data_IF_388223883474
#
_entry.id   IF_388223883474
#
_cell.length_a   1.000
_cell.length_b   1.000
_cell.length_c   1.000
_cell.angle_alpha   90.00
_cell.angle_beta   90.00
_cell.angle_gamma   90.00
#
_symmetry.space_group_name_H-M   'P 1'
#
loop_
_entity.id
_entity.type
_entity.pdbx_description
1 polymer ?
#
# COMPACT_ATOMS: atom_id res chain seq x y z
N UNK A 1 23.77 1.95 -6.21
CA UNK A 1 23.82 0.85 -6.52
C UNK A 1 23.32 0.37 -8.35
N UNK A 2 21.92 0.46 -8.71
CA UNK A 2 21.98 0.64 -10.15
C UNK A 2 23.29 0.69 -11.40
N UNK A 3 23.46 1.85 -11.35
CA UNK A 3 24.33 2.10 -12.56
C UNK A 3 26.16 0.78 -12.45
N UNK A 4 26.34 1.12 -10.70
CA UNK A 4 27.58 -0.08 -10.94
C UNK A 4 27.23 -1.46 -11.62
N UNK A 5 26.28 -2.16 -10.59
CA UNK A 5 25.59 -3.33 -11.12
C UNK A 5 24.91 -3.81 -12.59
N UNK A 6 24.08 -2.76 -13.14
CA UNK A 6 23.21 -3.28 -14.18
C UNK A 6 24.29 -2.55 -15.30
N UNK A 7 24.61 -1.58 -15.56
CA UNK A 7 25.23 -0.56 -16.27
C UNK A 7 24.24 0.55 -16.87
N UNK A 8 24.08 0.83 -18.02
CA UNK A 8 23.35 2.61 -18.18
C UNK A 8 22.20 1.52 -18.79
N UNK A 9 22.05 0.54 -19.30
CA UNK A 9 20.62 -0.19 -20.32
C UNK A 9 20.13 -0.47 -18.70
N UNK A 10 20.46 -1.19 -18.21
CA UNK A 10 19.54 -1.85 -16.58
C UNK A 10 18.49 -0.57 -15.42
N UNK A 11 19.88 0.50 -15.48
CA UNK A 11 18.88 1.80 -15.14
C UNK A 11 17.71 2.19 -15.71
N UNK A 12 17.85 1.94 -17.10
CA UNK A 12 16.98 2.73 -17.28
C UNK A 12 15.71 1.34 -17.41
N UNK A 13 16.04 0.57 -18.33
CA UNK A 13 14.86 -0.65 -17.78
C UNK A 13 14.19 -0.81 -16.26
N UNK A 14 14.89 -0.58 -15.53
CA UNK A 14 14.47 -0.72 -13.93
C UNK A 14 13.59 0.60 -13.53
N UNK A 15 14.42 2.00 -13.74
CA UNK A 15 13.19 2.74 -14.05
C UNK A 15 12.01 3.18 -14.30
N UNK A 16 12.08 2.29 -15.75
CA UNK A 16 10.60 2.22 -16.96
C UNK A 16 9.74 1.81 -15.51
N UNK A 17 10.58 -0.05 -15.22
CA UNK A 17 9.81 -0.68 -14.85
C UNK A 17 8.85 -0.16 -13.24
N UNK A 18 9.80 0.17 -12.21
CA UNK A 18 9.53 0.83 -11.30
C UNK A 18 8.09 2.21 -11.12
N UNK A 19 9.00 3.17 -12.26
CA UNK A 19 7.51 3.82 -12.58
C UNK A 19 6.46 3.38 -13.18
N UNK A 20 6.42 1.87 -14.06
CA UNK A 20 5.06 1.69 -14.55
C UNK A 20 4.83 1.03 -13.33
N UNK A 21 5.14 0.21 -12.39
CA UNK A 21 4.58 -0.36 -11.31
C UNK A 21 4.17 0.67 -10.18
N UNK A 22 4.84 1.97 -9.84
CA UNK A 22 4.32 2.31 -9.12
C UNK A 22 2.39 3.25 -9.60
N UNK A 23 2.75 3.32 -10.73
CA UNK A 23 1.77 4.06 -11.61
C UNK A 23 0.38 3.05 -11.85
N UNK A 24 0.63 1.50 -11.67
CA UNK A 24 0.00 0.63 -11.47
C UNK A 24 -0.84 0.97 -10.10
N UNK A 25 -0.10 0.64 -9.41
CA UNK A 25 -0.59 0.36 -7.39
C UNK A 25 -1.28 1.60 -7.49
N UNK A 26 -1.27 3.18 -7.91
CA UNK A 26 -1.72 4.18 -7.89
C UNK A 26 -3.29 4.35 -8.50
N UNK A 27 -3.16 3.79 -9.16
CA UNK A 27 -4.09 3.37 -10.37
C UNK A 27 -5.18 2.32 -9.31
N UNK A 28 -4.38 1.33 -8.59
CA UNK A 28 -5.26 0.16 -8.30
C UNK A 28 -5.79 0.91 -6.57
N UNK A 29 -5.09 1.32 -5.74
CA UNK A 29 -5.61 2.08 -5.04
C UNK A 29 -6.42 3.08 -5.04
N UNK A 30 -6.64 3.81 -6.22
CA UNK A 30 -7.77 5.06 -6.75
C UNK A 30 -8.73 4.31 -6.92
N UNK A 31 -8.99 3.20 -7.48
CA UNK A 31 -10.02 2.45 -8.01
C UNK A 31 -10.64 1.21 -6.56
N UNK A 32 -9.81 1.42 -5.81
CA UNK A 32 -10.09 0.40 -4.02
C UNK A 32 -10.71 1.98 -3.39
N UNK A 33 -10.16 3.27 -3.40
CA UNK A 33 -10.93 4.39 -2.84
C UNK A 33 -12.03 4.46 -3.37
N UNK A 34 -12.41 4.58 -4.60
CA UNK A 34 -13.22 4.89 -5.18
C UNK A 34 -14.96 4.13 -4.46
N UNK A 35 -14.18 2.38 -4.50
CA UNK A 35 -15.16 1.87 -4.74
C UNK A 35 -15.99 1.64 -2.92
N UNK A 36 -14.87 1.98 -2.19
CA UNK A 36 -14.98 2.36 -0.76
C UNK A 36 -16.04 3.81 -0.38
N UNK A 37 -15.68 4.46 -1.13
CA UNK A 37 -16.65 6.15 -1.27
C UNK A 37 -18.27 5.44 -2.29
N UNK A 38 -17.98 5.21 -3.21
CA UNK A 38 -19.28 4.81 -3.17
C UNK A 38 -20.70 3.50 -2.49
N UNK A 39 -19.73 3.11 -2.04
CA UNK A 39 -20.22 2.52 -1.01
C UNK A 39 -20.63 3.27 0.74
N UNK A 40 -20.33 3.69 0.85
CA UNK A 40 -20.45 4.95 1.85
C UNK A 40 -21.58 5.54 1.50
N UNK A 41 -21.53 6.68 0.51
CA UNK A 41 -22.60 7.55 -0.11
C UNK A 41 -23.82 6.87 -0.88
N UNK A 42 -23.62 5.81 -1.67
CA UNK A 42 -24.50 5.44 -2.84
C UNK A 42 -24.62 6.63 -3.79
N UNK A 43 -24.27 8.03 -3.53
CA UNK A 43 -24.77 8.95 -4.48
C UNK A 43 -24.31 9.08 -6.22
N UNK A 44 -23.13 8.79 -6.38
CA UNK A 44 -22.47 8.89 -7.64
C UNK A 44 -21.45 8.03 -8.31
N UNK A 45 -21.87 7.74 -9.41
CA UNK A 45 -21.49 6.61 -10.37
C UNK A 45 -19.73 6.49 -9.97
N UNK A 46 -19.08 5.08 -9.57
CA UNK A 46 -17.86 4.86 -9.84
C UNK A 46 -16.76 5.64 -10.21
N UNK A 47 -17.42 5.90 -11.79
CA UNK A 47 -15.77 6.98 -12.44
C UNK A 47 -15.80 7.82 -12.11
N UNK A 48 -16.98 8.80 -11.42
CA UNK A 48 -17.22 9.61 -10.76
C UNK A 48 -16.06 10.02 -9.71
N UNK A 49 -16.48 9.09 -8.49
CA UNK A 49 -15.71 8.92 -7.47
C UNK A 49 -14.16 8.54 -7.55
N UNK A 50 -13.80 7.95 -8.31
CA UNK A 50 -12.12 7.43 -8.75
C UNK A 50 -11.70 9.12 -9.48
N UNK A 51 -12.54 9.59 -10.36
CA UNK A 51 -11.95 10.83 -10.57
C UNK A 51 -11.75 12.05 -9.49
N UNK A 52 -12.98 11.93 -8.37
CA UNK A 52 -12.76 12.86 -7.38
C UNK A 52 -11.77 13.21 -6.60
N UNK A 53 -11.61 11.70 -6.35
CA UNK A 53 -10.18 10.46 -5.32
C UNK A 53 -8.81 10.81 -6.33
N UNK A 54 -8.95 10.88 -7.50
CA UNK A 54 -7.52 11.43 -7.80
C UNK A 54 -7.00 12.66 -7.86
N UNK A 55 -8.40 14.05 -8.13
CA UNK A 55 -8.04 15.03 -8.02
C UNK A 55 -7.45 15.46 -6.32
N UNK A 56 -8.19 14.63 -5.91
CA UNK A 56 -8.10 15.27 -3.91
C UNK A 56 -6.24 14.61 -3.76
N UNK A 57 -5.85 13.62 -4.36
CA UNK A 57 -4.83 12.84 -3.95
C UNK A 57 -3.34 13.44 -4.86
N UNK A 58 -4.18 14.54 -6.04
CA UNK A 58 -3.01 15.19 -6.72
C UNK A 58 -2.25 16.31 -5.88
N UNK A 59 -2.99 16.88 -4.95
CA UNK A 59 -1.95 17.94 -4.26
C UNK A 59 -1.27 17.02 -3.04
N UNK A 60 -1.81 16.13 -2.72
CA UNK A 60 -1.54 15.44 -1.39
C UNK A 60 0.27 14.78 -1.99
N UNK A 61 0.34 14.09 -3.48
CA UNK A 61 1.58 14.20 -3.84
C UNK A 61 2.51 15.39 -4.01
N UNK A 62 2.16 16.27 -4.13
CA UNK A 62 2.93 17.52 -4.13
C UNK A 62 3.47 17.76 -2.44
N UNK A 63 3.27 17.42 -1.12
CA UNK A 63 3.11 16.84 0.36
C UNK A 63 5.40 16.68 -0.12
N UNK A 64 6.14 18.06 -0.09
CA UNK A 64 7.21 17.38 -0.27
C UNK A 64 8.46 16.66 1.15
N UNK A 65 7.44 16.40 2.12
CA UNK A 65 8.13 15.95 3.67
C UNK A 65 6.84 14.29 3.22
N UNK A 66 7.91 13.46 3.60
CA UNK A 66 7.09 11.99 3.89
C UNK A 66 6.59 12.38 5.63
N UNK A 67 7.29 13.05 6.15
CA UNK A 67 6.49 12.61 7.59
C UNK A 67 5.12 13.13 7.71
N UNK A 68 4.31 13.97 6.84
CA UNK A 68 3.80 14.95 6.87
C UNK A 68 2.30 13.55 6.26
N UNK A 69 3.25 13.12 4.91
CA UNK A 69 2.25 12.30 4.46
C UNK A 69 1.99 10.82 5.75
N UNK A 70 2.65 10.49 6.18
CA UNK A 70 2.57 8.91 7.07
C UNK A 70 1.69 9.26 8.34
N UNK A 71 1.69 10.61 8.70
CA UNK A 71 0.82 11.23 9.55
C UNK A 71 -0.79 11.56 8.95
N UNK A 72 -1.12 11.62 8.30
CA UNK A 72 -2.88 11.99 7.46
C UNK A 72 -2.77 10.60 7.28
N UNK A 73 -1.45 9.74 6.81
CA UNK A 73 -2.48 7.98 6.71
C UNK A 73 -2.57 7.48 7.84
N UNK A 74 -2.16 7.91 8.83
CA UNK A 74 -2.64 6.94 10.43
C UNK A 74 -3.75 7.65 10.78
N UNK A 75 -3.77 9.19 10.60
CA UNK A 75 -5.46 9.77 10.92
C UNK A 75 -6.23 9.00 10.20
N UNK A 76 -6.00 8.59 8.73
CA UNK A 76 -7.38 7.69 7.89
C UNK A 76 -7.65 6.71 8.00
N UNK A 77 -6.48 5.89 9.15
CA UNK A 77 -6.95 4.50 9.54
C UNK A 77 -7.58 4.75 10.93
N UNK A 78 -7.55 5.55 11.73
CA UNK A 78 -8.59 5.88 13.11
C UNK A 78 -9.87 6.22 12.73
N UNK A 79 -10.22 6.85 11.76
CA UNK A 79 -11.43 7.12 11.33
C UNK A 79 -12.35 6.58 10.68
N UNK A 80 -11.47 5.63 9.54
CA UNK A 80 -11.96 4.69 9.23
C UNK A 80 -12.60 3.32 10.04
N UNK A 81 -13.51 3.07 10.98
CA UNK A 81 -14.10 2.11 11.75
C UNK A 81 -14.96 1.89 10.63
N UNK A 82 -14.62 1.09 9.46
CA UNK A 82 -16.29 0.23 8.72
C UNK A 82 -16.86 -0.28 9.24
N UNK A 83 -17.91 -0.70 9.52
CA UNK A 83 -19.03 -1.88 10.21
C UNK A 83 -18.67 -2.95 9.43
N UNK A 84 -17.88 -4.30 10.15
CA UNK A 84 -17.53 -5.43 9.85
C UNK A 84 -18.80 -6.16 8.85
N UNK A 85 -17.85 -6.69 7.68
CA UNK A 85 -18.24 -7.39 6.92
C UNK A 85 -17.98 -8.63 7.59
N UNK A 86 -19.18 -9.80 7.58
CA UNK A 86 -19.00 -10.75 7.96
C UNK A 86 -18.08 -11.65 6.84
N UNK A 87 -16.96 -12.04 7.44
CA UNK A 87 -15.51 -12.74 7.03
C UNK A 87 -16.02 -14.37 7.38
N UNK A 88 -15.52 -15.33 6.27
CA UNK A 88 -15.87 -16.56 6.03
C UNK A 88 -14.24 -17.23 6.35
N UNK A 89 -13.80 -18.06 7.78
CA UNK A 89 -12.79 -18.53 7.81
C UNK A 89 -11.69 -18.78 6.10
N UNK A 90 -12.81 -19.40 5.63
CA UNK A 90 -11.82 -19.90 4.31
C UNK A 90 -12.35 -19.46 3.27
N UNK A 91 -11.70 -19.29 2.21
CA UNK A 91 -12.21 -18.41 1.05
C UNK A 91 -12.75 -19.70 0.29
N UNK A 92 -13.98 -19.08 -0.15
CA UNK A 92 -14.82 -20.43 -0.35
C UNK A 92 -14.45 -20.78 -2.20
N UNK A 93 -13.48 -20.02 -3.23
CA UNK A 93 -12.94 -19.95 -4.10
C UNK A 93 -11.80 -19.68 -4.13
N UNK A 94 -10.26 -20.56 -4.62
CA UNK A 94 -8.84 -20.27 -4.86
C UNK A 94 -8.79 -18.91 -5.23
N UNK A 95 -9.36 -18.63 -6.54
CA UNK A 95 -9.45 -17.15 -6.69
C UNK A 95 -9.76 -15.67 -5.60
N UNK A 96 -10.70 -16.23 -4.84
CA UNK A 96 -10.50 -15.19 -3.25
C UNK A 96 -9.47 -15.06 -2.61
N UNK A 97 -8.59 -16.40 -2.50
CA UNK A 97 -7.48 -16.80 -2.00
C UNK A 97 -6.38 -16.22 -2.33
N UNK A 98 -6.15 -16.20 -4.00
CA UNK A 98 -5.15 -15.35 -4.44
C UNK A 98 -5.62 -13.52 -4.62
N UNK A 99 -6.57 -13.13 -4.47
CA UNK A 99 -6.95 -11.63 -4.47
C UNK A 99 -6.14 -11.32 -3.54
N UNK A 100 -6.72 -12.21 -2.03
CA UNK A 100 -6.38 -11.61 -0.53
C UNK A 100 -5.02 -12.10 -0.74
N UNK A 101 -4.00 -12.90 -0.92
CA UNK A 101 -2.69 -12.62 -1.29
C UNK A 101 -1.92 -11.96 -1.95
N UNK A 102 -2.52 -11.61 -2.93
CA UNK A 102 -2.09 -10.62 -3.93
C UNK A 102 -2.24 -9.18 -3.01
N UNK A 103 -3.50 -8.92 -2.47
CA UNK A 103 -3.40 -7.35 -1.75
C UNK A 103 -2.35 -7.50 -0.85
N UNK A 104 -2.40 -8.89 0.41
CA UNK A 104 -1.29 -8.93 1.22
C UNK A 104 0.34 -8.69 0.40
N UNK A 105 0.65 -9.36 -0.48
CA UNK A 105 1.88 -8.56 -0.95
C UNK A 105 2.17 -7.50 -1.85
N UNK A 106 0.85 -6.83 -2.21
CA UNK A 106 0.71 -5.62 -2.29
C UNK A 106 1.26 -4.83 -0.98
N UNK A 107 0.80 -5.00 0.24
CA UNK A 107 1.04 -4.33 1.35
C UNK A 107 2.92 -4.23 1.74
N UNK A 108 3.55 -5.69 1.21
CA UNK A 108 5.15 -5.51 1.24
C UNK A 108 5.54 -5.16 -0.15
N UNK A 109 5.04 -4.19 -0.81
CA UNK A 109 5.76 -3.33 -2.08
C UNK A 109 6.61 -2.18 -1.83
N UNK A 110 7.21 -2.42 -0.69
CA UNK A 110 8.55 -1.34 0.22
C UNK A 110 9.58 -1.36 -0.92
N UNK A 111 9.78 -2.18 -1.36
CA UNK A 111 11.16 -2.28 -2.91
C UNK A 111 11.18 -0.97 -3.67
N UNK A 112 10.10 -0.28 -4.30
CA UNK A 112 10.29 0.75 -4.68
C UNK A 112 10.76 1.78 -3.99
N UNK A 113 10.33 1.48 -2.77
CA UNK A 113 10.94 3.20 -1.71
C UNK A 113 12.38 2.77 -1.29
N UNK A 114 13.06 1.53 -1.33
CA UNK A 114 14.29 0.50 -0.73
C UNK A 114 15.09 2.30 -1.45
N UNK A 115 14.78 2.59 -2.52
CA UNK A 115 16.63 3.11 -3.25
C UNK A 115 16.60 4.81 -2.43
N UNK A 116 15.33 5.19 -2.53
CA UNK A 116 14.90 6.39 -2.06
C UNK A 116 15.23 6.54 -0.74
N UNK A 117 15.29 5.68 0.45
CA UNK A 117 15.18 5.32 1.61
C UNK A 117 16.47 5.25 2.30
N UNK A 118 18.01 4.52 1.53
CA UNK A 118 19.35 4.59 1.10
C UNK A 118 19.74 5.43 0.86
N UNK A 119 18.78 6.28 -0.37
CA UNK A 119 20.02 7.50 -0.28
C UNK A 119 19.66 9.08 1.12
N UNK A 120 18.82 8.72 1.50
CA UNK A 120 18.95 9.58 2.91
C UNK A 120 19.39 9.34 3.95
N UNK A 121 19.81 7.75 4.08
CA UNK A 121 20.46 6.90 5.33
C UNK A 121 21.77 7.52 5.98
N UNK A 122 22.13 8.25 7.09
CA UNK A 122 23.86 8.10 7.43
C UNK A 122 24.61 7.31 7.26
N UNK A 123 24.17 5.83 7.27
CA UNK A 123 24.83 4.39 6.94
C UNK A 123 24.19 3.37 7.08
N UNK A 124 24.26 3.61 5.63
CA UNK A 124 23.39 2.46 4.58
C UNK A 124 24.10 0.92 4.96
N UNK A 125 24.45 0.96 5.82
CA UNK A 125 25.13 -0.34 5.96
C UNK A 125 23.93 -1.16 7.27
N UNK A 126 23.60 -0.17 7.46
CA UNK A 126 22.46 -0.82 9.08
C UNK A 126 21.19 -0.77 8.09
N UNK A 127 20.92 -0.56 6.79
CA UNK A 127 19.24 -0.70 5.88
C UNK A 127 18.95 -2.28 5.99
N UNK A 128 19.93 -3.29 6.11
CA UNK A 128 19.47 -4.72 6.12
C UNK A 128 18.79 -4.81 7.06
N UNK A 129 19.25 -4.46 8.49
CA UNK A 129 18.96 -4.81 10.00
C UNK A 129 17.51 -3.69 9.83
N UNK A 130 17.47 -2.92 9.98
CA UNK A 130 16.45 -1.91 9.65
C UNK A 130 14.95 -2.32 8.83
N UNK A 131 15.48 -3.25 7.77
CA UNK A 131 14.55 -3.70 7.03
C UNK A 131 13.85 -4.81 7.69
N UNK A 132 14.71 -5.75 7.99
CA UNK A 132 14.27 -6.59 8.65
C UNK A 132 13.47 -6.49 9.89
N UNK A 133 14.18 -5.18 10.78
CA UNK A 133 12.97 -4.95 11.82
C UNK A 133 11.54 -4.38 11.36
N UNK A 134 11.88 -3.80 10.29
CA UNK A 134 10.17 -3.03 9.92
C UNK A 134 9.00 -3.99 9.55
N UNK A 135 9.91 -5.40 8.73
CA UNK A 135 8.82 -6.02 7.76
C UNK A 135 8.43 -6.90 9.26
N UNK A 136 9.23 -7.37 10.29
CA UNK A 136 9.23 -8.10 11.35
C UNK A 136 8.01 -7.75 11.80
N UNK A 137 7.93 -5.88 12.30
CA UNK A 137 6.95 -5.52 13.23
C UNK A 137 5.41 -4.86 12.56
N UNK A 138 5.67 -4.99 11.08
CA UNK A 138 5.04 -4.78 9.82
C UNK A 138 3.45 -6.35 9.94
N UNK A 139 4.67 -7.67 9.61
CA UNK A 139 3.99 -9.15 10.13
C UNK A 139 3.20 -8.64 11.72
N UNK A 140 3.93 -8.59 12.44
CA UNK A 140 3.57 -8.66 13.58
C UNK A 140 1.66 -7.95 14.09
N UNK A 141 2.12 -6.90 13.27
CA UNK A 141 0.66 -5.53 13.30
C UNK A 141 -0.70 -6.45 12.30
N UNK A 142 -0.11 -7.14 11.74
CA UNK A 142 -1.33 -7.83 10.37
C UNK A 142 -1.21 -9.09 11.20
N UNK A 143 -0.41 -9.99 11.94
CA UNK A 143 -1.16 -10.89 12.86
C UNK A 143 -2.29 -10.67 13.98
N UNK A 144 -1.93 -9.39 15.09
CA UNK A 144 -2.92 -8.93 15.51
C UNK A 144 -4.48 -8.36 14.98
N UNK A 145 -3.84 -7.85 14.20
CA UNK A 145 -5.12 -7.24 13.45
C UNK A 145 -5.86 -8.17 12.75
N UNK A 146 -5.41 -9.27 12.43
CA UNK A 146 -5.91 -10.09 11.51
C UNK A 146 -6.97 -11.21 12.82
N UNK A 147 -6.00 -11.55 13.70
CA UNK A 147 -6.35 -12.25 14.99
C UNK A 147 -7.69 -11.90 15.24
N UNK A 148 -7.55 -10.20 15.94
CA UNK A 148 -8.31 -9.45 16.57
C UNK A 148 -9.72 -9.15 15.70
N UNK A 149 -9.72 -8.95 14.48
CA UNK A 149 -10.69 -8.97 13.51
C UNK A 149 -11.19 -10.53 13.09
N UNK A 150 -10.56 -11.87 13.49
CA UNK A 150 -11.30 -13.11 12.89
C UNK A 150 -11.88 -13.08 14.67
N UNK A 151 -11.41 -12.79 15.71
CA UNK A 151 -12.33 -13.17 16.89
C UNK A 151 -13.29 -12.25 17.43
N UNK A 152 -13.47 -10.93 16.50
CA UNK A 152 -14.72 -10.15 16.55
C UNK A 152 -15.83 -10.51 15.98
N UNK A 153 -15.25 -10.92 14.63
CA UNK A 153 -16.38 -10.98 13.67
C UNK A 153 -16.39 -12.47 12.80
N UNK A 154 -15.43 -13.33 13.73
CA UNK A 154 -15.20 -15.10 12.94
C UNK A 154 -16.74 -15.64 13.32
N UNK A 155 -17.21 -16.09 12.31
CA UNK A 155 -18.29 -17.22 12.70
C UNK A 155 -17.78 -18.40 12.73
#
# INVERSE_FOLDING_TARGET
>A
VGRKSFGRVGVTVCGLLVNTLLVCVCAALLVVMGESFLAFTGALNRRAWIAICGVINMPLSWIKHMKDVGLVAAIGELISQEAPAQSELFPKNMLYFLYSFDTFLLSFTVGVTQPTIVAGMISPTHFPKALALAFTFILVVYVVVSYVGYAAYGK
#
